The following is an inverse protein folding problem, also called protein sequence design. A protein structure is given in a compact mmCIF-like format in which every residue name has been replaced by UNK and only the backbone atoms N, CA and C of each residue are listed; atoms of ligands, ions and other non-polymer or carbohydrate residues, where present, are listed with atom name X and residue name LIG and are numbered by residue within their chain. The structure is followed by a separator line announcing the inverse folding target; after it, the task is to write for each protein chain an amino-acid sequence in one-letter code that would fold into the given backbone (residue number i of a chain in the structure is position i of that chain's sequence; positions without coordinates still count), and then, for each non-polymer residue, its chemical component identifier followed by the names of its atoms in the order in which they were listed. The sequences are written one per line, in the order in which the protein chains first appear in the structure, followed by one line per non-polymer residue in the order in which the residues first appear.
data_IF_907717778112
#
_entry.id   IF_907717778112
#
_cell.length_a   1.000
_cell.length_b   1.000
_cell.length_c   1.000
_cell.angle_alpha   90.00
_cell.angle_beta   90.00
_cell.angle_gamma   90.00
#
_symmetry.space_group_name_H-M   'P 1'
#
loop_
_entity.id
_entity.type
_entity.pdbx_description
1 polymer ?
#
# COMPACT_ATOMS: atom_id res chain seq x y z
N UNK A 1 -90.11 20.95 -3.50
CA UNK A 1 -89.20 21.86 -4.66
C UNK A 1 -87.93 21.48 -4.30
N UNK A 2 -87.09 20.22 -4.80
CA UNK A 2 -85.88 19.84 -4.25
C UNK A 2 -85.03 19.65 -5.48
N UNK A 3 -84.14 20.00 -5.68
CA UNK A 3 -82.99 20.07 -6.85
C UNK A 3 -81.66 19.43 -6.76
N UNK A 4 -81.85 18.53 -6.81
CA UNK A 4 -80.52 17.75 -6.44
C UNK A 4 -79.44 17.74 -7.37
N UNK A 5 -78.09 18.04 -7.04
CA UNK A 5 -77.11 18.51 -7.58
C UNK A 5 -76.25 17.30 -7.74
N UNK A 6 -76.15 16.45 -9.25
CA UNK A 6 -75.04 15.42 -8.96
C UNK A 6 -73.49 15.80 -9.51
N UNK A 7 -72.46 16.02 -8.38
CA UNK A 7 -71.20 16.26 -8.88
C UNK A 7 -70.67 15.00 -9.52
N UNK A 8 -69.95 15.10 -10.55
CA UNK A 8 -69.12 14.07 -11.35
C UNK A 8 -67.83 14.25 -10.98
N UNK A 9 -66.95 12.97 -10.31
CA UNK A 9 -65.66 13.35 -10.41
C UNK A 9 -65.28 12.49 -11.29
N UNK A 10 -64.11 13.50 -12.41
CA UNK A 10 -63.56 13.30 -13.31
C UNK A 10 -62.20 12.53 -12.08
N UNK A 11 -61.91 11.38 -12.25
CA UNK A 11 -60.10 10.51 -12.69
C UNK A 11 -59.26 11.25 -12.94
N UNK A 12 -58.37 11.82 -12.73
CA UNK A 12 -57.26 11.48 -13.83
C UNK A 12 -55.94 10.79 -13.23
N UNK A 13 -55.58 9.77 -13.82
CA UNK A 13 -54.66 8.91 -13.82
C UNK A 13 -53.61 9.57 -14.16
N UNK A 14 -52.78 9.72 -13.62
CA UNK A 14 -51.05 10.48 -13.60
C UNK A 14 -50.39 8.68 -13.65
N UNK A 15 -49.55 8.95 -15.20
CA UNK A 15 -48.92 7.98 -15.62
C UNK A 15 -47.48 8.41 -15.02
N UNK A 16 -46.66 7.80 -13.46
CA UNK A 16 -45.68 8.14 -13.82
C UNK A 16 -44.37 7.51 -14.36
N UNK A 17 -44.32 8.08 -15.44
CA UNK A 17 -42.58 7.32 -16.27
C UNK A 17 -41.61 6.99 -15.19
N UNK A 18 -41.67 5.92 -15.19
CA UNK A 18 -40.09 5.97 -15.06
C UNK A 18 -38.61 5.95 -15.61
N UNK A 19 -38.07 7.06 -15.77
CA UNK A 19 -36.93 7.05 -16.28
C UNK A 19 -35.78 6.22 -15.97
N UNK A 20 -35.76 5.10 -16.70
CA UNK A 20 -34.45 4.20 -16.65
C UNK A 20 -33.48 5.18 -17.12
N UNK A 21 -32.28 5.79 -16.47
CA UNK A 21 -31.12 5.91 -16.74
C UNK A 21 -30.04 4.93 -17.25
N UNK A 22 -29.89 4.47 -18.06
CA UNK A 22 -28.64 3.37 -18.48
C UNK A 22 -27.70 4.29 -18.45
N UNK A 23 -26.93 3.82 -17.56
CA UNK A 23 -25.38 3.86 -17.74
C UNK A 23 -24.92 3.24 -19.16
N UNK A 24 -24.23 3.93 -19.46
CA UNK A 24 -23.66 3.92 -20.71
C UNK A 24 -22.48 3.35 -20.31
N UNK A 25 -21.95 2.01 -20.29
CA UNK A 25 -20.38 1.24 -20.27
C UNK A 25 -19.95 1.91 -21.32
N UNK A 26 -19.36 3.14 -21.35
CA UNK A 26 -18.41 3.42 -22.15
C UNK A 26 -17.22 2.29 -22.16
N UNK A 27 -16.98 1.08 -23.37
CA UNK A 27 -15.94 0.08 -23.61
C UNK A 27 -14.91 1.14 -24.06
N UNK A 28 -13.72 1.51 -22.43
CA UNK A 28 -12.11 1.60 -23.03
C UNK A 28 -11.80 1.38 -23.90
N UNK A 29 -11.16 1.69 -24.91
CA UNK A 29 -10.36 0.88 -26.20
C UNK A 29 -9.26 0.34 -25.32
N UNK A 30 -9.55 -1.01 -26.08
CA UNK A 30 -8.47 -1.73 -25.63
C UNK A 30 -6.78 -1.45 -25.58
N UNK A 31 -6.05 -1.87 -24.81
CA UNK A 31 -4.86 -0.92 -25.28
C UNK A 31 -3.96 -2.20 -25.76
N UNK A 32 -2.95 -1.67 -26.68
CA UNK A 32 -2.57 -2.85 -27.99
C UNK A 32 -1.20 -3.43 -27.14
N UNK A 33 -1.29 -4.66 -27.07
CA UNK A 33 -0.36 -5.43 -26.59
C UNK A 33 1.07 -5.79 -27.37
N UNK A 34 2.40 -5.37 -26.94
CA UNK A 34 3.64 -5.44 -27.81
C UNK A 34 3.80 -6.43 -27.64
N UNK A 35 4.77 -6.37 -28.68
CA UNK A 35 5.45 -8.20 -28.64
C UNK A 35 7.10 -7.90 -27.98
N UNK A 36 7.41 -8.62 -27.29
CA UNK A 36 8.29 -8.50 -26.05
C UNK A 36 9.20 -10.53 -26.74
N UNK A 37 10.77 -10.41 -26.05
CA UNK A 37 11.81 -11.58 -26.36
C UNK A 37 12.01 -11.27 -25.10
N UNK A 38 11.85 -12.93 -24.57
CA UNK A 38 12.87 -12.80 -23.35
C UNK A 38 14.20 -13.35 -23.90
N UNK A 39 15.06 -13.02 -22.95
CA UNK A 39 16.22 -12.60 -23.15
C UNK A 39 17.00 -14.06 -22.02
N UNK A 40 16.16 -14.46 -21.08
CA UNK A 40 17.01 -15.71 -20.63
C UNK A 40 15.84 -16.07 -19.98
N UNK A 41 15.87 -17.70 -19.37
CA UNK A 41 14.58 -18.36 -18.56
C UNK A 41 14.10 -16.86 -18.05
N UNK A 42 12.64 -17.03 -17.95
CA UNK A 42 11.88 -15.88 -17.16
C UNK A 42 11.18 -16.74 -16.39
N UNK A 43 10.79 -16.52 -15.26
CA UNK A 43 9.75 -16.72 -14.27
C UNK A 43 8.48 -15.72 -14.29
N UNK A 44 7.31 -16.60 -15.06
CA UNK A 44 5.73 -15.72 -14.42
C UNK A 44 5.62 -15.72 -12.87
N UNK A 45 5.13 -14.50 -12.55
CA UNK A 45 5.34 -14.12 -11.40
C UNK A 45 3.28 -13.57 -10.82
N UNK A 46 2.44 -14.21 -9.83
CA UNK A 46 1.81 -13.77 -9.24
C UNK A 46 1.90 -12.08 -9.20
N UNK A 47 2.76 -11.53 -8.91
CA UNK A 47 2.65 -9.79 -8.61
C UNK A 47 4.17 -9.49 -9.19
N UNK A 48 4.88 -8.44 -9.29
CA UNK A 48 5.73 -7.66 -9.21
C UNK A 48 6.96 -7.33 -8.79
N UNK A 49 7.16 -8.95 -8.14
CA UNK A 49 8.32 -9.04 -7.03
C UNK A 49 8.62 -9.99 -7.42
N UNK A 50 10.19 -10.32 -7.24
CA UNK A 50 11.02 -11.01 -7.10
C UNK A 50 10.28 -12.73 -5.85
N UNK A 51 9.95 -11.53 -5.10
CA UNK A 51 9.10 -12.45 -3.88
C UNK A 51 8.02 -12.74 -4.16
N UNK A 52 7.38 -12.89 -5.19
CA UNK A 52 5.81 -13.14 -5.34
C UNK A 52 5.64 -14.58 -5.66
N UNK A 53 4.82 -15.18 -5.89
CA UNK A 53 4.42 -17.00 -5.81
C UNK A 53 5.11 -16.87 -7.50
N UNK A 54 5.93 -18.45 -7.90
CA UNK A 54 6.33 -18.57 -8.83
C UNK A 54 5.07 -19.41 -9.44
N UNK A 55 4.79 -18.97 -10.70
CA UNK A 55 3.22 -19.63 -11.64
C UNK A 55 3.35 -20.28 -12.56
N UNK A 56 5.06 -19.99 -12.85
CA UNK A 56 5.38 -20.83 -14.36
C UNK A 56 6.77 -19.91 -15.00
N UNK A 57 7.40 -21.23 -15.79
CA UNK A 57 8.23 -20.69 -16.27
C UNK A 57 8.31 -20.67 -17.76
N UNK A 58 9.06 -19.51 -18.74
CA UNK A 58 9.02 -19.26 -19.96
C UNK A 58 11.07 -19.12 -20.34
N UNK A 59 10.66 -20.21 -21.45
CA UNK A 59 12.49 -20.64 -21.74
C UNK A 59 12.77 -19.20 -22.55
N UNK A 60 14.04 -18.89 -22.66
CA UNK A 60 14.58 -18.07 -23.55
C UNK A 60 14.18 -17.93 -24.33
N UNK A 61 14.27 -16.73 -25.13
CA UNK A 61 14.37 -16.64 -26.89
C UNK A 61 12.56 -17.30 -27.05
N UNK A 62 11.96 -16.82 -26.42
CA UNK A 62 10.45 -17.18 -26.39
C UNK A 62 9.60 -15.60 -26.93
N UNK A 63 8.62 -15.67 -27.62
CA UNK A 63 8.00 -14.18 -28.24
C UNK A 63 6.38 -14.36 -26.97
N UNK A 64 6.88 -13.38 -26.51
CA UNK A 64 5.37 -13.18 -25.88
C UNK A 64 4.50 -11.99 -25.96
N UNK A 65 3.40 -11.99 -25.88
CA UNK A 65 2.42 -10.86 -26.06
C UNK A 65 2.45 -9.88 -24.30
N UNK A 66 3.12 -8.62 -24.49
CA UNK A 66 2.87 -8.32 -23.33
C UNK A 66 1.58 -7.08 -23.03
N UNK A 67 0.52 -7.83 -22.09
CA UNK A 67 -0.73 -6.87 -22.38
C UNK A 67 -0.66 -5.69 -21.73
N UNK A 68 0.38 -5.13 -20.77
CA UNK A 68 0.60 -3.74 -20.22
C UNK A 68 1.38 -3.99 -19.70
N UNK A 69 1.79 -3.02 -18.44
CA UNK A 69 3.29 -2.87 -17.79
C UNK A 69 2.61 -2.31 -16.42
N UNK A 70 3.44 -2.54 -15.22
CA UNK A 70 2.98 -1.53 -14.31
C UNK A 70 4.64 -1.70 -13.34
N UNK A 71 5.04 -0.78 -12.51
CA UNK A 71 5.86 -0.53 -11.50
C UNK A 71 5.75 -1.66 -10.47
N UNK A 72 6.76 -1.78 -10.40
CA UNK A 72 7.08 -2.87 -9.31
C UNK A 72 8.93 -2.90 -8.66
N UNK A 73 9.38 -4.05 -7.93
CA UNK A 73 10.45 -4.20 -7.37
C UNK A 73 11.27 -4.31 -9.14
N UNK A 74 12.73 -3.11 -9.07
CA UNK A 74 13.73 -2.57 -9.71
C UNK A 74 14.46 -4.35 -9.85
N UNK A 75 14.94 -4.81 -10.86
CA UNK A 75 15.41 -5.78 -10.87
C UNK A 75 16.29 -5.68 -12.20
N UNK A 76 17.83 -6.27 -11.70
CA UNK A 76 19.34 -6.18 -12.40
C UNK A 76 19.47 -7.81 -13.16
N UNK A 77 18.99 -7.37 -14.66
CA UNK A 77 18.99 -8.58 -15.32
C UNK A 77 19.97 -8.56 -16.55
N UNK A 78 19.18 -8.38 -18.00
CA UNK A 78 19.63 -8.07 -18.98
C UNK A 78 19.70 -6.26 -19.41
N UNK A 79 18.63 -6.51 -18.40
CA UNK A 79 19.00 -4.64 -18.56
C UNK A 79 18.23 -4.34 -17.19
N UNK A 80 17.97 -3.33 -16.71
CA UNK A 80 17.59 -2.69 -15.20
C UNK A 80 16.68 -2.69 -15.50
N UNK A 81 15.85 -2.75 -15.25
CA UNK A 81 14.11 -2.56 -15.02
C UNK A 81 13.21 -2.73 -13.68
N UNK A 82 12.71 -1.51 -13.14
CA UNK A 82 11.43 -1.26 -12.57
C UNK A 82 9.77 -1.73 -13.03
N UNK A 83 9.71 -2.08 -14.38
CA UNK A 83 8.63 -2.37 -14.87
C UNK A 83 8.69 -3.61 -14.70
N UNK A 84 7.38 -4.24 -14.94
CA UNK A 84 6.85 -5.49 -15.11
C UNK A 84 5.78 -5.55 -16.05
N UNK A 85 5.85 -6.33 -16.82
CA UNK A 85 4.59 -7.04 -17.86
C UNK A 85 3.47 -7.99 -17.93
N UNK A 86 2.47 -7.73 -17.80
CA UNK A 86 1.41 -8.86 -17.56
C UNK A 86 1.16 -9.30 -18.53
N UNK A 87 1.53 -10.91 -18.88
CA UNK A 87 1.41 -11.79 -19.84
C UNK A 87 0.78 -13.07 -19.85
N UNK A 88 0.09 -13.59 -20.64
CA UNK A 88 -0.05 -14.48 -20.30
C UNK A 88 0.48 -16.13 -21.53
N UNK A 89 0.74 -17.24 -21.03
CA UNK A 89 1.69 -17.97 -21.19
C UNK A 89 1.30 -19.44 -20.78
N UNK A 90 0.80 -20.36 -22.04
CA UNK A 90 0.51 -21.63 -21.85
C UNK A 90 -0.71 -21.83 -20.98
N UNK A 91 -1.31 -20.80 -20.84
CA UNK A 91 -2.61 -20.61 -19.79
C UNK A 91 -2.37 -20.24 -18.55
N UNK A 92 -0.50 -19.93 -18.52
CA UNK A 92 -0.76 -19.30 -16.87
C UNK A 92 -0.67 -17.61 -17.32
N UNK A 93 -1.89 -16.97 -16.59
CA UNK A 93 -1.51 -15.52 -16.92
C UNK A 93 -0.36 -15.26 -15.21
N UNK A 94 -0.12 -13.52 -15.67
CA UNK A 94 1.49 -13.27 -14.51
C UNK A 94 1.54 -12.20 -14.52
N UNK A 95 2.93 -11.46 -14.11
CA UNK A 95 3.73 -10.91 -14.47
C UNK A 95 5.02 -11.30 -14.65
N UNK A 96 5.66 -10.73 -15.28
CA UNK A 96 7.56 -10.94 -15.60
C UNK A 96 8.20 -9.62 -15.74
N UNK A 97 9.27 -9.99 -15.21
CA UNK A 97 9.98 -8.74 -15.28
C UNK A 97 11.11 -8.21 -16.59
N UNK A 98 10.48 -7.05 -16.84
CA UNK A 98 10.79 -6.10 -18.29
C UNK A 98 12.86 -6.42 -18.27
N UNK A 99 13.09 -6.57 -17.02
CA UNK A 99 14.52 -6.65 -17.20
C UNK A 99 15.56 -8.02 -17.95
N UNK A 100 14.37 -8.56 -18.11
CA UNK A 100 14.55 -10.02 -18.73
C UNK A 100 14.09 -9.91 -20.40
N UNK A 101 12.98 -8.55 -21.12
CA UNK A 101 12.32 -8.79 -22.05
C UNK A 101 12.91 -8.06 -23.06
N UNK A 102 13.05 -8.02 -23.78
CA UNK A 102 13.35 -6.84 -25.21
C UNK A 102 12.32 -7.20 -26.07
N UNK A 103 11.73 -5.69 -25.75
CA UNK A 103 10.99 -4.94 -26.34
C UNK A 103 11.01 -3.87 -27.67
N UNK A 104 10.91 -4.12 -28.72
CA UNK A 104 11.04 -3.35 -29.66
C UNK A 104 11.02 -1.94 -29.98
N UNK A 105 9.53 -1.98 -29.96
CA UNK A 105 8.82 -1.01 -29.43
C UNK A 105 7.99 -0.62 -28.35
N UNK A 106 8.42 -0.15 -27.68
CA UNK A 106 8.09 0.15 -25.87
C UNK A 106 6.70 1.24 -26.28
N UNK A 107 6.75 2.06 -27.14
CA UNK A 107 5.63 3.58 -27.28
C UNK A 107 4.08 2.89 -27.33
N UNK A 108 3.99 1.90 -27.22
CA UNK A 108 2.37 1.28 -27.65
C UNK A 108 2.23 0.22 -26.24
N UNK A 109 3.11 0.05 -25.54
CA UNK A 109 2.55 -0.85 -23.87
C UNK A 109 2.26 0.26 -22.75
N UNK A 110 0.86 0.35 -22.46
CA UNK A 110 0.03 0.83 -21.49
C UNK A 110 0.42 0.47 -20.04
N UNK A 111 -0.26 1.21 -19.04
CA UNK A 111 0.08 1.05 -17.77
C UNK A 111 -1.27 0.09 -17.53
N UNK A 112 -0.95 -0.97 -16.73
CA UNK A 112 -1.85 -1.94 -16.68
C UNK A 112 -3.26 -1.37 -15.70
N UNK A 113 -4.31 -1.00 -16.55
CA UNK A 113 -5.92 -0.13 -15.85
C UNK A 113 -6.34 -1.09 -15.06
N UNK A 114 -7.06 -0.76 -13.59
CA UNK A 114 -7.54 -1.75 -12.95
C UNK A 114 -6.91 -3.24 -12.51
N UNK A 115 -5.99 -3.52 -12.61
CA UNK A 115 -4.95 -4.23 -11.74
C UNK A 115 -4.87 -3.56 -10.27
N UNK A 116 -5.11 -3.98 -9.36
CA UNK A 116 -4.40 -3.81 -8.22
C UNK A 116 -3.19 -3.05 -8.27
N UNK A 117 -2.46 -2.17 -7.64
CA UNK A 117 -1.24 -2.09 -7.62
C UNK A 117 -0.81 -3.29 -6.65
N UNK A 118 0.72 -4.00 -7.36
CA UNK A 118 1.24 -4.98 -7.05
C UNK A 118 1.01 -5.43 -5.67
N UNK A 119 0.31 -6.48 -4.98
CA UNK A 119 0.31 -6.70 -3.63
C UNK A 119 2.02 -7.61 -4.06
N UNK A 120 2.83 -7.07 -2.93
CA UNK A 120 4.23 -7.70 -3.28
C UNK A 120 3.93 -9.27 -2.10
N UNK A 121 3.77 -10.26 -2.66
CA UNK A 121 3.60 -11.47 -2.03
C UNK A 121 4.48 -11.99 -1.29
N UNK A 122 5.55 -11.43 -1.16
CA UNK A 122 6.79 -11.61 -0.80
C UNK A 122 6.46 -11.59 0.71
N UNK A 123 5.34 -10.68 1.24
CA UNK A 123 5.15 -10.90 3.00
C UNK A 123 3.75 -10.49 3.29
N UNK A 124 2.86 -10.68 2.28
CA UNK A 124 1.61 -10.59 2.53
C UNK A 124 1.17 -8.91 2.52
N UNK A 125 1.95 -7.89 2.70
CA UNK A 125 1.83 -6.23 2.94
C UNK A 125 0.88 -5.75 1.72
N UNK A 126 -0.32 -5.35 2.12
CA UNK A 126 -0.89 -4.28 1.36
C UNK A 126 -0.17 -3.24 0.71
N UNK A 127 -0.11 -2.54 -0.37
CA UNK A 127 0.54 -1.88 -1.58
C UNK A 127 0.33 0.00 -0.58
N UNK A 128 -0.60 0.05 0.37
CA UNK A 128 -0.65 1.32 1.24
C UNK A 128 0.42 1.06 2.57
N UNK A 129 0.38 -0.44 3.13
CA UNK A 129 1.31 -0.52 4.06
C UNK A 129 2.78 -0.64 3.37
N UNK A 130 3.42 -1.18 2.54
CA UNK A 130 4.30 -1.19 1.76
C UNK A 130 4.91 0.58 1.65
N UNK A 131 3.75 1.18 1.07
CA UNK A 131 4.06 2.67 1.35
C UNK A 131 4.43 3.36 2.70
N UNK A 132 4.04 3.14 3.83
CA UNK A 132 4.47 3.15 4.90
C UNK A 132 5.52 2.85 5.27
N UNK A 133 6.00 1.40 5.11
CA UNK A 133 7.62 0.83 5.65
C UNK A 133 8.31 1.50 4.43
N UNK A 134 8.44 2.15 3.40
CA UNK A 134 8.76 3.05 2.57
C UNK A 134 9.35 4.27 3.08
N UNK A 135 8.16 4.92 3.54
CA UNK A 135 8.37 6.16 4.08
C UNK A 135 9.27 6.17 4.91
N UNK A 136 9.01 5.33 6.28
CA UNK A 136 9.60 5.19 7.21
C UNK A 136 11.35 4.63 7.07
N UNK A 137 11.37 3.94 6.11
CA UNK A 137 12.66 3.46 5.26
C UNK A 137 13.66 4.43 5.04
N UNK A 138 13.08 5.40 4.33
CA UNK A 138 13.63 7.01 4.19
C UNK A 138 14.52 7.78 4.86
N UNK A 139 13.84 7.76 6.29
CA UNK A 139 14.19 8.39 7.69
C UNK A 139 15.74 7.41 8.69
N UNK A 140 15.35 6.44 8.18
CA UNK A 140 16.45 5.49 8.49
C UNK A 140 17.73 5.59 7.69
N UNK A 141 17.52 5.24 6.71
CA UNK A 141 18.82 5.72 5.42
C UNK A 141 19.49 6.79 5.69
N UNK A 142 18.55 7.91 5.66
CA UNK A 142 19.19 9.35 6.51
C UNK A 142 19.69 9.61 7.44
N UNK A 143 19.65 8.52 8.23
CA UNK A 143 20.30 9.02 9.55
C UNK A 143 19.20 10.19 10.62
N UNK A 144 17.95 10.47 10.15
CA UNK A 144 17.65 11.29 10.86
C UNK A 144 17.53 11.48 12.15
N UNK A 145 18.14 12.67 12.45
CA UNK A 145 18.97 12.34 14.22
C UNK A 145 17.51 12.99 14.89
N UNK A 146 16.96 12.59 16.30
CA UNK A 146 15.80 12.58 17.29
C UNK A 146 15.69 13.74 18.02
N UNK A 147 14.79 14.29 17.43
CA UNK A 147 14.87 15.41 18.63
C UNK A 147 13.53 16.06 18.43
N UNK A 148 12.55 16.41 20.10
CA UNK A 148 11.21 16.77 19.78
C UNK A 148 11.26 18.36 19.59
N UNK A 149 11.96 18.69 19.01
CA UNK A 149 11.98 20.15 18.46
C UNK A 149 12.04 20.64 17.09
N UNK A 150 13.38 19.90 16.72
CA UNK A 150 13.47 19.88 15.16
C UNK A 150 12.45 19.33 14.10
N UNK A 151 12.67 19.45 13.32
CA UNK A 151 11.86 19.06 12.23
C UNK A 151 13.04 18.90 10.62
N UNK A 152 12.36 18.30 9.70
CA UNK A 152 12.96 17.74 8.66
C UNK A 152 11.49 17.19 7.54
N UNK A 153 12.20 17.46 6.20
CA UNK A 153 11.26 17.01 5.12
C UNK A 153 10.81 15.85 5.11
N UNK A 154 9.99 15.56 5.32
CA UNK A 154 9.69 14.01 4.87
C UNK A 154 9.37 13.83 3.16
N UNK A 155 9.00 12.28 2.58
CA UNK A 155 9.50 12.26 1.07
C UNK A 155 8.65 13.04 -0.07
N UNK A 156 7.41 13.24 0.72
CA UNK A 156 6.35 14.59 0.06
C UNK A 156 6.31 15.75 0.55
N UNK A 157 7.34 16.04 0.83
CA UNK A 157 7.99 17.51 0.98
C UNK A 157 7.37 18.18 2.08
N UNK A 158 6.62 17.59 3.25
CA UNK A 158 6.68 18.33 3.81
C UNK A 158 7.26 18.38 5.27
N UNK A 159 7.03 19.17 6.10
CA UNK A 159 7.93 19.54 7.60
C UNK A 159 7.10 18.29 8.84
N UNK A 160 8.07 17.54 9.09
CA UNK A 160 7.87 16.52 10.62
C UNK A 160 8.43 16.76 11.37
N UNK A 161 8.24 16.51 12.77
CA UNK A 161 9.23 16.69 13.80
C UNK A 161 10.07 15.67 13.50
N UNK A 162 11.15 15.36 14.29
CA UNK A 162 11.59 14.30 14.52
C UNK A 162 11.68 13.36 15.37
N UNK A 163 10.94 13.46 16.20
CA UNK A 163 10.53 12.45 17.49
C UNK A 163 9.99 10.92 17.01
N UNK A 164 9.66 10.16 17.85
CA UNK A 164 9.01 9.01 17.59
C UNK A 164 7.67 9.28 16.51
N UNK A 165 6.57 9.97 17.21
CA UNK A 165 5.70 10.24 16.73
C UNK A 165 5.27 11.02 15.28
N UNK A 166 6.22 12.19 15.59
CA UNK A 166 6.89 12.86 13.88
C UNK A 166 7.51 11.90 12.66
N UNK A 167 8.00 10.54 13.34
CA UNK A 167 8.26 10.05 12.32
C UNK A 167 6.59 8.81 12.05
N UNK A 168 6.02 8.61 12.73
CA UNK A 168 5.01 7.71 12.54
C UNK A 168 4.01 8.56 11.48
N UNK A 169 4.06 10.34 11.97
CA UNK A 169 2.88 11.22 11.33
C UNK A 169 3.75 11.10 9.63
N UNK A 170 4.66 11.11 9.41
CA UNK A 170 5.71 11.14 7.80
C UNK A 170 5.23 10.17 7.64
N UNK A 171 5.41 8.71 7.84
CA UNK A 171 5.27 7.65 7.12
C UNK A 171 4.01 7.40 6.24
N UNK A 172 2.82 7.50 7.84
CA UNK A 172 1.32 7.33 6.91
C UNK A 172 1.56 8.89 6.53
N UNK A 173 1.78 9.53 5.87
CA UNK A 173 1.36 11.02 5.09
C UNK A 173 0.80 12.18 5.58
N UNK A 174 0.35 11.27 7.02
CA UNK A 174 -0.59 13.00 7.69
C UNK A 174 -0.06 14.26 7.70
N UNK A 175 -1.34 14.51 8.03
CA UNK A 175 -1.01 16.53 7.52
C UNK A 175 -0.01 16.96 8.39
N UNK A 176 0.11 16.70 9.70
CA UNK A 176 1.15 17.59 10.55
C UNK A 176 1.53 16.68 11.41
N UNK A 177 2.38 17.21 12.14
CA UNK A 177 3.43 15.69 13.04
C UNK A 177 2.45 15.92 14.07
N UNK A 178 1.68 15.24 14.55
CA UNK A 178 0.47 14.28 15.85
C UNK A 178 1.74 14.17 16.59
N UNK A 179 1.04 14.07 18.42
CA UNK A 179 1.79 13.72 19.33
C UNK A 179 1.19 11.73 19.86
N UNK A 180 2.46 11.49 20.63
CA UNK A 180 1.96 10.11 21.15
C UNK A 180 0.25 10.13 21.53
N UNK A 181 -0.39 11.23 22.12
CA UNK A 181 -1.68 11.88 22.51
C UNK A 181 -2.83 11.54 21.50
N UNK A 182 -2.37 12.51 20.60
CA UNK A 182 -3.08 12.97 19.28
C UNK A 182 -3.35 11.56 18.59
N UNK A 183 -2.33 11.05 18.23
CA UNK A 183 -2.16 9.98 17.54
C UNK A 183 -3.23 8.84 17.60
N UNK A 184 -3.77 8.44 17.97
CA UNK A 184 -5.57 7.78 18.81
C UNK A 184 -6.57 8.82 17.70
N UNK A 185 -6.75 9.50 17.57
CA UNK A 185 -7.53 10.19 16.03
C UNK A 185 -7.48 9.01 14.77
N UNK A 186 -6.26 8.70 14.82
CA UNK A 186 -5.86 8.03 13.43
C UNK A 186 -5.91 6.77 13.72
N UNK A 187 -5.36 6.29 14.63
CA UNK A 187 -5.29 4.72 14.84
C UNK A 187 -6.53 4.29 15.87
N UNK A 188 -6.72 2.75 15.42
CA UNK A 188 -7.58 1.79 16.67
C UNK A 188 -6.51 0.80 17.19
N UNK A 189 -7.04 0.92 18.35
CA UNK A 189 -5.87 -0.26 18.90
C UNK A 189 -6.53 -1.80 18.76
N UNK A 190 -5.78 -2.53 18.48
CA UNK A 190 -5.77 -4.02 17.77
C UNK A 190 -5.35 -5.27 18.80
N UNK A 191 -5.80 -6.52 18.73
CA UNK A 191 -4.98 -7.51 19.65
C UNK A 191 -3.56 -7.34 18.99
N UNK A 192 -2.78 -8.09 19.53
CA UNK A 192 -1.64 -8.21 19.03
C UNK A 192 -1.40 -9.23 17.97
N UNK A 193 -1.92 -10.57 18.00
CA UNK A 193 -1.75 -11.95 17.13
C UNK A 193 -2.39 -11.20 15.73
N UNK A 194 -3.17 -10.02 15.74
CA UNK A 194 -3.50 -9.27 14.31
C UNK A 194 -2.16 -8.24 14.09
N UNK A 195 -1.45 -8.20 14.61
CA UNK A 195 -0.21 -7.23 13.95
C UNK A 195 -0.05 -7.55 12.61
N UNK A 196 0.31 -6.58 11.69
CA UNK A 196 0.90 -7.13 10.50
C UNK A 196 1.41 -5.97 9.85
N UNK A 197 2.74 -6.37 9.30
CA UNK A 197 3.52 -5.09 8.91
C UNK A 197 2.96 -3.48 8.46
N UNK A 198 3.61 -2.75 8.86
CA UNK A 198 2.67 -1.61 8.79
C UNK A 198 1.93 -1.29 9.89
N UNK A 199 1.80 -1.82 10.62
CA UNK A 199 0.63 -1.61 11.70
C UNK A 199 1.69 -0.74 13.05
N UNK A 200 1.44 -0.14 14.08
CA UNK A 200 2.27 0.24 14.91
C UNK A 200 1.79 -0.40 16.51
N UNK A 201 3.05 -0.38 17.10
CA UNK A 201 2.98 -0.44 18.50
C UNK A 201 3.44 0.54 19.51
N UNK A 202 2.82 1.07 20.35
CA UNK A 202 3.20 1.96 21.39
C UNK A 202 2.61 2.36 22.35
N UNK A 203 2.61 3.54 23.47
CA UNK A 203 1.90 4.06 24.37
C UNK A 203 1.47 5.12 24.04
N UNK A 204 -0.19 4.86 23.54
CA UNK A 204 -0.63 6.14 22.72
C UNK A 204 -1.70 6.47 23.91
N UNK A 205 -2.23 7.53 23.54
CA UNK A 205 -3.49 8.74 24.25
C UNK A 205 -3.08 9.09 25.84
N UNK A 206 -4.41 9.52 26.39
CA UNK A 206 -4.00 10.49 27.57
C UNK A 206 -2.60 9.63 28.74
N UNK A 207 -2.11 10.78 29.06
CA UNK A 207 -0.49 10.29 29.85
C UNK A 207 0.52 10.19 28.60
N UNK A 208 1.07 9.63 27.59
CA UNK A 208 2.00 9.24 26.81
C UNK A 208 2.71 10.37 26.04
N UNK A 209 2.16 12.10 26.83
CA UNK A 209 3.03 13.10 26.23
C UNK A 209 4.39 13.18 26.63
N UNK A 210 5.34 13.46 25.86
CA UNK A 210 6.58 14.01 26.02
C UNK A 210 7.56 12.70 26.05
N UNK A 211 8.48 12.12 27.42
CA UNK A 211 9.25 11.48 27.61
C UNK A 211 8.40 9.94 27.92
N UNK A 212 6.81 9.83 28.02
CA UNK A 212 6.20 8.95 28.86
C UNK A 212 5.54 8.55 27.36
N UNK A 213 5.81 8.89 26.38
CA UNK A 213 5.39 8.26 24.76
C UNK A 213 6.17 7.25 24.04
N UNK A 214 5.89 6.84 23.85
CA UNK A 214 7.06 5.79 22.34
C UNK A 214 5.91 5.24 21.59
N UNK A 215 6.20 5.02 20.12
CA UNK A 215 5.77 4.29 19.01
C UNK A 215 6.78 4.35 18.18
N UNK A 216 6.69 3.03 17.70
CA UNK A 216 7.22 2.63 16.55
C UNK A 216 6.66 1.91 15.67
N UNK A 217 6.88 1.65 14.71
CA UNK A 217 6.54 1.08 12.90
C UNK A 217 6.78 -0.41 12.82
N UNK A 218 6.06 -1.51 12.98
CA UNK A 218 6.25 -2.91 13.16
C UNK A 218 6.41 -3.19 11.58
N UNK A 219 7.40 -3.90 11.39
CA UNK A 219 7.93 -5.00 10.33
C UNK A 219 7.68 -6.30 10.30
N UNK A 220 7.53 -6.88 11.22
CA UNK A 220 7.21 -8.29 11.17
C UNK A 220 7.75 -8.96 12.88
N UNK A 221 7.66 -10.30 13.03
CA UNK A 221 7.59 -11.10 14.01
C UNK A 221 9.45 -11.66 13.81
N UNK A 222 10.08 -11.66 14.66
CA UNK A 222 11.44 -11.87 14.25
C UNK A 222 11.41 -13.56 15.05
N UNK A 223 10.37 -14.12 15.58
CA UNK A 223 10.25 -15.12 15.91
C UNK A 223 9.41 -15.70 15.79
N UNK A 224 9.00 -17.47 15.94
CA UNK A 224 7.65 -18.08 15.44
C UNK A 224 6.82 -17.84 16.82
N UNK A 225 7.31 -17.50 17.89
CA UNK A 225 6.33 -17.64 19.23
C UNK A 225 5.92 -16.47 19.24
N UNK A 226 6.17 -14.95 18.42
CA UNK A 226 5.67 -13.72 18.53
C UNK A 226 6.23 -13.49 20.10
N UNK A 227 7.49 -13.42 20.35
CA UNK A 227 8.14 -12.66 21.70
C UNK A 227 8.73 -11.78 21.39
N UNK A 228 9.66 -11.36 20.32
CA UNK A 228 10.33 -10.96 19.71
C UNK A 228 9.71 -10.23 18.13
N UNK A 229 10.02 -8.56 17.75
CA UNK A 229 8.95 -8.42 17.03
C UNK A 229 10.41 -7.19 16.26
N UNK A 230 10.36 -6.73 15.13
CA UNK A 230 11.11 -6.31 14.41
C UNK A 230 10.57 -4.56 14.11
N UNK A 231 10.84 -3.43 14.07
CA UNK A 231 10.42 -2.25 13.63
C UNK A 231 11.50 -1.30 13.09
N UNK A 232 10.82 -0.59 12.84
CA UNK A 232 11.49 0.89 12.15
C UNK A 232 11.33 2.15 13.21
N UNK A 233 11.61 2.73 13.97
CA UNK A 233 11.75 4.00 14.19
C UNK A 233 12.44 5.13 14.56
N UNK A 234 12.03 6.13 15.47
CA UNK A 234 12.80 7.61 15.50
C UNK A 234 12.90 7.26 16.96
N UNK A 235 14.16 7.00 17.23
CA UNK A 235 15.29 6.83 19.17
C UNK A 235 15.21 7.90 19.63
N UNK A 236 15.05 7.99 20.77
CA UNK A 236 15.99 9.03 21.83
C UNK A 236 16.96 8.76 22.01
N UNK A 237 18.31 9.82 21.03
CA UNK A 237 19.84 9.29 21.42
C UNK A 237 20.11 8.67 20.14
N UNK A 238 19.78 7.90 19.20
CA UNK A 238 20.05 7.18 18.22
C UNK A 238 19.51 8.05 16.96
N UNK A 239 18.13 8.48 16.23
CA UNK A 239 17.81 8.84 15.37
C UNK A 239 16.85 7.51 14.76
N UNK A 240 16.66 7.74 13.11
CA UNK A 240 16.37 6.75 12.49
C UNK A 240 16.72 5.24 12.76
N UNK A 241 16.19 4.58 13.18
CA UNK A 241 16.83 3.37 13.27
C UNK A 241 15.82 1.88 12.98
N UNK A 242 16.27 0.95 12.53
CA UNK A 242 15.87 -0.78 12.39
C UNK A 242 16.34 -1.25 13.50
N UNK A 243 15.27 -2.34 14.09
CA UNK A 243 16.19 -2.90 15.18
C UNK A 243 14.53 -3.74 15.79
N UNK A 244 15.33 -4.95 16.59
CA UNK A 244 14.27 -5.79 17.25
C UNK A 244 14.23 -5.61 18.25
N UNK A 245 13.24 -5.48 18.96
CA UNK A 245 12.41 -5.37 20.67
C UNK A 245 11.61 -6.80 20.96
N UNK A 246 11.76 -6.70 22.59
CA UNK A 246 10.85 -7.55 22.71
C UNK A 246 9.54 -7.57 23.18
N UNK A 247 8.28 -8.07 23.47
CA UNK A 247 7.20 -7.39 23.74
C UNK A 247 7.40 -7.95 25.03
N UNK A 248 6.61 -6.42 25.72
CA UNK A 248 6.47 -7.09 27.59
C UNK A 248 7.75 -6.24 28.11
N UNK A 249 8.64 -5.44 27.14
CA UNK A 249 9.75 -5.19 27.49
C UNK A 249 9.33 -3.55 28.68
N UNK A 250 9.96 -3.54 29.81
CA UNK A 250 9.68 -2.97 30.67
C UNK A 250 9.84 -1.29 30.70
N UNK A 251 10.51 -0.80 29.21
CA UNK A 251 11.00 0.05 29.17
C UNK A 251 9.87 1.32 28.82
N UNK A 252 8.62 0.69 28.33
CA UNK A 252 7.99 1.47 27.94
C UNK A 252 6.22 0.13 27.58
N UNK A 253 5.27 1.09 27.61
CA UNK A 253 3.97 0.19 27.80
C UNK A 253 3.76 -0.15 26.05
N UNK A 254 3.35 -1.39 25.80
CA UNK A 254 3.09 -1.78 24.06
C UNK A 254 1.90 -2.37 24.06
N UNK A 255 1.04 -1.27 23.55
CA UNK A 255 -0.61 -2.04 22.81
C UNK A 255 -0.26 -1.62 21.01
N UNK A 256 -0.90 -2.56 20.50
CA UNK A 256 -0.84 -3.04 19.22
C UNK A 256 -1.85 -1.76 18.44
N UNK A 257 -1.67 -1.05 17.40
CA UNK A 257 -2.45 0.12 16.46
C UNK A 257 -2.81 -0.54 15.34
N UNK A 258 -3.73 -0.43 14.55
CA UNK A 258 -3.72 -0.18 12.98
C UNK A 258 -4.32 1.43 12.55
N UNK A 259 -3.63 1.68 11.59
CA UNK A 259 -4.32 3.06 10.96
C UNK A 259 -5.61 2.74 10.46
N UNK A 260 -6.20 3.82 10.80
CA UNK A 260 -7.87 3.56 10.06
C UNK A 260 -7.80 3.86 8.53
N UNK A 261 -6.63 4.41 7.75
CA UNK A 261 -7.00 4.34 6.86
C UNK A 261 -6.50 3.26 5.94
N UNK A 262 -6.55 1.88 6.51
CA UNK A 262 -5.78 0.51 5.73
C UNK A 262 -7.71 -0.48 5.19
#
# INVERSE_FOLDING_TARGET
MTTTFTRRLAGGAAASALAVAGLALTAQPAQAAAPGTTTEQLTIRSGTSTGTEALGTIPAGTTLDLECQTSGETVQGTYSSEYWAKVSHDGVAGYVSRAYVTVPDATGLGECEGDPAPEDPGDGISADRQEVLDRGQTWVDRNVPYSMEAYTNGPDGRQYRTDCSGFVSMAYGLDTSYSTVTLTEHFTEIPKDELEPGDIIGNLGPGSGGAAGHVVIFTGWADEDHTTFDVIEQAGGVGGVARTHTWGDSYWNQHAFRYNGF
#
